data_IF_288724643207
#
_entry.id   IF_288724643207
#
_cell.length_a   1.000
_cell.length_b   1.000
_cell.length_c   1.000
_cell.angle_alpha   90.00
_cell.angle_beta   90.00
_cell.angle_gamma   90.00
#
_symmetry.space_group_name_H-M   'P 1'
#
loop_
_entity.id
_entity.type
_entity.pdbx_description
1 polymer ?
#
# COMPACT_ATOMS: atom_id res chain seq x y z
N UNK A 1 4.05 12.05 7.91
CA UNK A 1 2.89 10.91 7.84
C UNK A 1 2.87 10.93 6.38
N UNK A 2 2.19 9.60 5.70
CA UNK A 2 2.65 8.87 4.70
C UNK A 2 1.04 8.79 4.33
N UNK A 3 0.48 9.85 3.29
CA UNK A 3 -1.14 9.99 3.17
C UNK A 3 -1.72 8.25 2.71
N UNK A 4 -3.02 7.88 3.11
CA UNK A 4 -3.83 6.54 2.94
C UNK A 4 -3.95 6.48 1.30
N UNK A 5 -3.64 8.01 0.42
CA UNK A 5 -3.99 7.46 -0.92
C UNK A 5 -2.61 6.98 -1.44
N UNK A 6 -1.62 7.88 -0.73
CA UNK A 6 0.05 7.28 -1.45
C UNK A 6 -0.30 5.89 -0.69
N UNK A 7 0.12 5.51 0.10
CA UNK A 7 -0.16 4.07 0.38
C UNK A 7 -1.17 3.06 -0.23
N UNK A 8 -2.39 3.55 -1.01
CA UNK A 8 -3.00 2.85 -1.82
C UNK A 8 -2.31 2.57 -3.25
N UNK A 9 -2.10 3.76 -3.66
CA UNK A 9 -1.50 3.68 -4.95
C UNK A 9 -0.11 2.49 -5.00
N UNK A 10 0.49 2.46 -4.16
CA UNK A 10 1.69 1.75 -3.82
C UNK A 10 1.34 0.57 -3.68
N UNK A 11 0.51 0.29 -2.88
CA UNK A 11 -0.18 -1.48 -2.94
C UNK A 11 -0.91 -1.71 -4.18
N UNK A 12 -1.68 -0.69 -5.14
CA UNK A 12 -2.56 -0.92 -6.39
C UNK A 12 -1.04 -1.16 -7.17
N UNK A 13 -0.25 -0.60 -7.67
CA UNK A 13 0.93 -0.47 -8.25
C UNK A 13 1.76 -2.19 -7.77
N UNK A 14 1.99 -2.60 -6.97
CA UNK A 14 1.94 -3.81 -6.08
C UNK A 14 1.26 -4.92 -7.29
N UNK A 15 -0.51 -4.67 -6.90
CA UNK A 15 -1.44 -5.75 -7.38
C UNK A 15 -1.61 -5.97 -8.80
N UNK A 16 -1.15 -4.48 -10.01
CA UNK A 16 -0.98 -4.51 -11.29
C UNK A 16 0.35 -5.56 -11.71
N UNK A 17 0.75 -5.85 -10.82
CA UNK A 17 1.85 -6.87 -10.84
C UNK A 17 3.53 -6.60 -10.60
N UNK A 18 3.15 -5.12 -11.14
CA UNK A 18 4.62 -4.43 -10.63
C UNK A 18 5.40 -5.37 -9.65
N UNK A 19 6.91 -5.23 -9.79
CA UNK A 19 7.83 -6.08 -8.31
C UNK A 19 8.35 -5.72 -7.61
N UNK A 20 8.08 -5.83 -6.57
CA UNK A 20 8.06 -5.38 -5.23
C UNK A 20 9.31 -4.63 -5.09
N UNK A 21 10.38 -4.73 -5.89
CA UNK A 21 11.70 -4.15 -5.82
C UNK A 21 11.76 -3.03 -6.57
N UNK A 22 11.03 -2.91 -7.74
CA UNK A 22 11.11 -1.65 -8.41
C UNK A 22 10.45 -0.67 -7.79
N UNK A 23 8.91 -1.10 -7.34
CA UNK A 23 8.78 0.01 -6.05
C UNK A 23 9.59 -0.01 -5.22
N UNK A 24 10.08 -0.43 -4.68
CA UNK A 24 10.72 -0.08 -3.15
C UNK A 24 12.36 0.61 -3.55
N UNK A 25 12.62 0.42 -5.00
CA UNK A 25 13.72 1.39 -5.53
C UNK A 25 13.43 2.97 -5.79
N UNK A 26 12.51 2.49 -6.28
CA UNK A 26 11.71 3.93 -7.08
C UNK A 26 10.96 5.01 -5.95
N UNK A 27 10.42 4.44 -4.83
CA UNK A 27 10.06 5.37 -3.70
C UNK A 27 10.70 5.11 -2.47
N UNK A 28 12.19 4.54 -2.79
CA UNK A 28 12.95 4.16 -1.68
C UNK A 28 12.59 3.67 -0.46
N UNK A 29 11.41 2.82 -0.86
CA UNK A 29 10.56 1.89 0.41
C UNK A 29 11.41 0.81 1.18
N UNK A 30 11.33 1.02 2.42
CA UNK A 30 11.81 -0.71 3.07
C UNK A 30 10.80 -1.56 2.64
N UNK A 31 11.40 -2.71 2.96
CA UNK A 31 10.55 -3.99 2.57
C UNK A 31 9.61 -4.36 3.89
N UNK A 32 10.17 -3.91 4.86
CA UNK A 32 8.93 -4.05 6.18
C UNK A 32 8.18 -3.08 5.98
N UNK A 33 8.48 -1.93 5.71
CA UNK A 33 6.97 -0.98 5.56
C UNK A 33 5.96 -1.28 3.79
N UNK A 34 6.70 -1.52 2.78
CA UNK A 34 5.56 -2.46 1.93
C UNK A 34 4.67 -3.37 2.59
N UNK A 35 5.48 -4.16 3.07
CA UNK A 35 4.59 -5.25 3.44
C UNK A 35 3.63 -4.98 4.92
N UNK A 36 3.70 -4.52 5.51
CA UNK A 36 3.01 -3.61 6.73
C UNK A 36 2.12 -3.21 5.77
N UNK A 37 2.19 -1.85 4.49
CA UNK A 37 0.74 -1.57 3.82
C UNK A 37 0.22 -2.88 3.33
N UNK A 38 0.66 -3.78 2.41
CA UNK A 38 -0.28 -4.59 1.80
C UNK A 38 -1.22 -5.23 2.80
N UNK A 39 -0.43 -5.16 4.35
CA UNK A 39 -1.20 -6.52 5.31
C UNK A 39 -2.08 -5.30 5.74
N UNK A 40 -2.16 -4.11 5.93
CA UNK A 40 -3.06 -3.03 6.43
C UNK A 40 -3.98 -2.66 5.60
N UNK A 41 -3.74 -2.84 4.39
CA UNK A 41 -5.30 -3.03 2.99
C UNK A 41 -5.77 -4.14 3.17
N UNK A 42 -5.14 -5.12 3.64
CA UNK A 42 -6.39 -6.23 3.69
C UNK A 42 -7.54 -6.35 4.82
N UNK A 43 -6.84 -5.64 5.92
CA UNK A 43 -7.67 -5.58 7.14
C UNK A 43 -8.95 -3.93 6.93
N UNK A 44 -8.37 -3.27 6.33
CA UNK A 44 -9.25 -1.82 5.57
C UNK A 44 -10.91 -2.92 5.26
N UNK A 45 -10.75 -3.54 4.52
CA UNK A 45 -11.69 -4.43 3.64
C UNK A 45 -13.17 -4.30 4.61
N UNK A 46 -13.06 -4.31 5.55
CA UNK A 46 -14.32 -4.40 6.98
C UNK A 46 -14.35 -3.50 7.67
N UNK A 47 -14.16 -2.11 7.55
CA UNK A 47 -14.20 -0.82 8.22
C UNK A 47 -14.23 0.44 7.47
N UNK A 48 -14.98 0.52 6.56
CA UNK A 48 -15.56 1.59 5.85
C UNK A 48 -17.06 1.62 5.78
N UNK A 49 -18.04 1.10 6.24
CA UNK A 49 -19.55 2.23 6.15
C UNK A 49 -19.47 3.17 6.33
N UNK A 50 -19.46 3.86 5.34
CA UNK A 50 -19.97 5.45 4.93
C UNK A 50 -19.85 6.57 6.23
N UNK A 51 -20.37 7.76 6.23
CA UNK A 51 -20.29 9.06 6.56
C UNK A 51 -19.23 9.56 6.70
N UNK A 52 -18.86 10.84 5.61
CA UNK A 52 -20.26 11.88 5.38
C UNK A 52 -20.41 12.23 3.80
#
# INVERSE_FOLDING_TARGET
MFSQEFIKQIVELYKTGKRKSEIMREYELSSSTLARWIKQSKKHVHSNTQIT
#
